data_IF_480080929328
#
_entry.id   IF_480080929328
#
_cell.length_a   1.000
_cell.length_b   1.000
_cell.length_c   1.000
_cell.angle_alpha   90.00
_cell.angle_beta   90.00
_cell.angle_gamma   90.00
#
_symmetry.space_group_name_H-M   'P 1'
#
loop_
_entity.id
_entity.type
_entity.pdbx_description
1 polymer ?
#
# COMPACT_ATOMS: atom_id res chain seq x y z
N UNK A 1 0.11 -1.13 18.48
CA UNK A 1 -0.13 -0.02 17.47
C UNK A 1 -1.06 -0.52 16.09
N UNK A 2 -1.47 0.16 15.53
CA UNK A 2 -1.68 -0.13 14.06
C UNK A 2 -0.97 -0.07 13.04
N UNK A 3 -0.91 -0.98 12.20
CA UNK A 3 0.21 -1.43 11.51
C UNK A 3 -0.19 -0.96 9.96
N UNK A 4 0.82 -0.13 9.70
CA UNK A 4 0.27 0.49 8.22
C UNK A 4 1.48 0.64 7.26
N UNK A 5 0.82 0.40 6.05
CA UNK A 5 1.76 -0.50 5.21
C UNK A 5 1.93 0.38 3.83
N UNK A 6 2.30 0.96 2.73
CA UNK A 6 3.00 1.11 1.65
C UNK A 6 3.03 -0.01 0.79
N UNK A 7 1.96 -0.11 -0.33
CA UNK A 7 1.97 -0.99 -1.21
C UNK A 7 1.63 -0.73 -2.66
N UNK A 8 2.23 -1.18 -3.55
CA UNK A 8 1.37 -0.86 -4.90
C UNK A 8 0.65 -1.76 -5.58
N UNK A 9 -0.36 -1.55 -5.84
CA UNK A 9 -1.49 -2.28 -6.31
C UNK A 9 -0.82 -2.68 -7.66
N UNK A 10 -1.61 -4.43 -8.10
CA UNK A 10 -1.29 -5.35 -8.83
C UNK A 10 -2.60 -5.55 -9.25
N UNK A 11 -2.94 -6.09 -10.58
CA UNK A 11 -3.80 -6.18 -11.09
C UNK A 11 -3.93 -7.80 -10.34
N UNK A 12 -5.26 -8.33 -9.89
CA UNK A 12 -5.68 -9.92 -9.57
C UNK A 12 -5.55 -10.76 -10.69
N UNK A 13 -4.90 -11.49 -10.37
CA UNK A 13 -5.02 -12.99 -11.43
C UNK A 13 -6.19 -14.01 -11.52
N UNK A 14 -7.09 -13.53 -9.93
CA UNK A 14 -8.75 -13.99 -9.46
C UNK A 14 -9.52 -12.79 -9.22
N UNK A 15 -10.56 -12.93 -9.74
CA UNK A 15 -11.47 -11.74 -9.72
C UNK A 15 -12.05 -11.43 -9.09
N UNK A 16 -12.37 -12.79 -8.29
CA UNK A 16 -13.04 -13.16 -7.23
C UNK A 16 -12.07 -12.98 -5.80
N UNK A 17 -10.74 -12.39 -5.49
CA UNK A 17 -10.52 -12.07 -4.67
C UNK A 17 -10.30 -10.49 -4.28
N UNK A 18 -10.53 -9.45 -5.71
CA UNK A 18 -10.54 -8.43 -6.03
C UNK A 18 -10.09 -7.65 -7.36
N UNK A 19 -10.31 -6.69 -7.81
CA UNK A 19 -9.70 -6.30 -8.91
C UNK A 19 -8.14 -5.83 -8.83
N UNK A 20 -7.75 -5.82 -7.87
CA UNK A 20 -6.72 -5.55 -7.50
C UNK A 20 -5.84 -5.85 -5.99
N UNK A 21 -4.98 -6.10 -5.83
CA UNK A 21 -3.86 -6.80 -5.02
C UNK A 21 -3.16 -6.68 -4.32
N UNK A 22 -2.16 -6.56 -3.14
CA UNK A 22 -0.48 -7.02 -3.45
C UNK A 22 -0.06 -7.80 -2.58
N UNK A 23 1.47 -7.66 -2.82
CA UNK A 23 2.03 -8.55 -1.77
C UNK A 23 3.32 -7.97 -0.92
N UNK A 24 3.32 -8.98 0.21
CA UNK A 24 4.37 -8.35 1.08
C UNK A 24 5.47 -9.09 0.44
N UNK A 25 6.62 -9.18 1.45
CA UNK A 25 8.13 -9.25 1.07
C UNK A 25 8.07 -11.02 1.13
N UNK A 26 7.44 -11.76 1.41
CA UNK A 26 7.11 -13.05 1.83
C UNK A 26 6.36 -13.64 0.46
N UNK A 27 5.48 -12.70 -0.70
CA UNK A 27 4.64 -13.08 -1.07
C UNK A 27 3.33 -13.82 -1.04
N UNK A 28 3.29 -13.30 0.29
CA UNK A 28 1.86 -13.30 1.23
C UNK A 28 0.88 -12.18 0.39
N UNK A 29 -0.30 -12.52 -0.17
CA UNK A 29 -1.22 -11.55 -1.17
C UNK A 29 -1.59 -11.10 0.29
N UNK A 30 -2.00 -9.56 0.03
CA UNK A 30 -2.39 -8.40 0.37
C UNK A 30 -4.27 -8.02 -0.09
N UNK A 31 -5.50 -8.39 0.20
CA UNK A 31 -6.26 -8.45 -0.25
C UNK A 31 -7.01 -6.74 0.45
N UNK A 32 -7.90 -5.53 -0.92
CA UNK A 32 -8.31 -4.83 -0.13
C UNK A 32 -9.26 -4.78 0.39
N UNK A 33 -9.78 -4.48 1.42
CA UNK A 33 -11.03 -4.52 2.24
C UNK A 33 -12.87 -3.92 1.25
N UNK A 34 -13.44 -4.63 0.69
CA UNK A 34 -14.44 -4.03 -0.07
C UNK A 34 -15.25 -2.85 -0.13
N UNK A 35 -15.17 -2.69 1.80
CA UNK A 35 -16.32 -1.70 2.08
C UNK A 35 -15.79 -0.60 2.73
N UNK A 36 -14.16 -0.52 2.18
CA UNK A 36 -13.44 0.80 2.24
C UNK A 36 -13.74 1.59 1.08
N UNK A 37 -14.07 3.15 1.39
CA UNK A 37 -14.51 3.47 0.43
C UNK A 37 -13.68 4.12 -0.94
N UNK A 38 -11.99 3.93 -0.56
CA UNK A 38 -11.34 4.39 -1.88
C UNK A 38 -11.11 2.94 -2.47
N UNK A 39 -11.42 1.43 -2.03
CA UNK A 39 -11.40 0.47 -2.77
C UNK A 39 -11.87 0.68 -4.58
N UNK A 40 -13.33 1.41 -4.20
CA UNK A 40 -13.46 1.42 -5.61
C UNK A 40 -12.63 2.06 -6.95
N UNK A 41 -11.80 3.27 -6.19
CA UNK A 41 -10.83 4.04 -6.93
C UNK A 41 -9.57 3.17 -7.40
N UNK A 42 -9.41 2.01 -6.70
CA UNK A 42 -7.65 1.69 -7.00
C UNK A 42 -8.17 0.89 -7.98
N UNK A 43 -6.94 1.34 -8.88
CA UNK A 43 -6.31 0.47 -10.10
C UNK A 43 -5.12 0.17 -10.25
N UNK A 44 -4.77 -1.07 -11.16
CA UNK A 44 -3.59 -1.43 -11.08
C UNK A 44 -2.39 -0.19 -11.05
N UNK A 45 -0.96 -0.35 -10.85
CA UNK A 45 0.05 0.32 -10.70
C UNK A 45 0.01 1.83 -9.87
N UNK A 46 -0.89 1.93 -8.59
CA UNK A 46 -1.00 2.71 -7.99
C UNK A 46 -0.13 2.50 -6.34
N UNK A 47 0.23 3.72 -5.80
CA UNK A 47 1.21 3.56 -4.66
C UNK A 47 -0.28 3.93 -3.64
N UNK A 48 -0.27 3.29 -3.01
CA UNK A 48 -1.48 3.01 -1.55
C UNK A 48 -0.95 2.98 -0.31
N UNK A 49 -1.07 3.90 0.78
CA UNK A 49 -0.96 3.56 2.32
C UNK A 49 -2.14 2.82 2.49
N UNK A 50 -2.37 1.68 3.47
CA UNK A 50 -3.36 1.29 3.96
C UNK A 50 -2.66 0.28 5.15
N UNK A 51 -3.73 0.42 6.03
CA UNK A 51 -3.83 -0.05 7.40
C UNK A 51 -3.70 -2.00 7.42
N UNK A 52 -2.94 -2.86 7.67
CA UNK A 52 -3.47 -3.94 8.11
C UNK A 52 -4.32 -4.41 9.30
N UNK A 53 -5.48 -4.93 8.64
CA UNK A 53 -6.47 -5.09 9.64
C UNK A 53 -6.16 -6.56 10.34
N UNK A 54 -5.95 -7.56 10.04
CA UNK A 54 -5.42 -8.83 10.23
C UNK A 54 -4.21 -9.44 9.72
N UNK A 55 -3.44 -9.58 11.10
CA UNK A 55 -2.50 -10.08 10.87
C UNK A 55 -2.86 -11.33 10.84
N UNK A 56 -2.40 -12.25 9.62
CA UNK A 56 -2.18 -13.57 8.98
C UNK A 56 -3.40 -14.66 10.31
N UNK A 57 -4.28 -14.56 9.36
CA UNK A 57 -5.79 -15.30 10.10
C UNK A 57 -5.15 -17.09 10.18
N UNK A 58 -5.10 -17.49 10.80
CA UNK A 58 -3.99 -18.95 11.42
C UNK A 58 -4.77 -19.98 10.05
N UNK A 59 -5.34 -20.04 9.17
CA UNK A 59 -5.82 -20.52 7.99
C UNK A 59 -5.64 -19.47 6.86
N UNK A 60 -5.48 -18.25 6.61
CA UNK A 60 -5.84 -17.99 5.30
C UNK A 60 -4.51 -17.35 5.03
N UNK A 61 -3.76 -17.18 4.11
CA UNK A 61 -2.14 -16.93 3.47
C UNK A 61 -2.05 -15.62 2.53
N UNK A 62 -3.13 -14.77 3.54
CA UNK A 62 -3.52 -13.45 3.28
C UNK A 62 -3.95 -12.35 4.41
N UNK A 63 -3.79 -10.88 4.15
CA UNK A 63 -4.11 -9.61 4.40
C UNK A 63 -5.16 -8.94 4.57
N UNK A 64 -6.00 -8.94 5.44
CA UNK A 64 -6.48 -7.80 5.24
C UNK A 64 -6.30 -6.31 5.31
N UNK A 65 -6.56 -5.61 3.96
CA UNK A 65 -5.71 -4.12 4.27
C UNK A 65 -6.99 -3.07 4.13
N UNK A 66 -7.25 -2.36 4.77
CA UNK A 66 -7.87 -1.28 4.76
C UNK A 66 -7.20 0.09 3.92
N UNK A 67 -7.32 0.41 2.90
CA UNK A 67 -6.78 1.06 1.83
C UNK A 67 -7.35 3.19 2.85
N UNK A 68 -6.63 3.59 2.80
CA UNK A 68 -6.37 5.15 3.72
C UNK A 68 -5.93 6.20 3.00
N UNK A 69 -5.01 6.21 2.09
CA UNK A 69 -4.46 7.36 0.61
C UNK A 69 -3.79 6.83 -0.56
N UNK A 70 -4.46 7.30 -1.21
CA UNK A 70 -3.47 7.32 -2.39
C UNK A 70 -2.39 7.94 -2.91
N UNK A 71 -1.31 7.63 -3.23
CA UNK A 71 -0.23 8.74 -2.78
C UNK A 71 0.34 8.53 -4.07
N UNK A 72 0.26 10.15 -4.09
CA UNK A 72 0.19 10.88 -5.48
C UNK A 72 1.53 11.97 -5.49
N UNK A 73 2.01 13.29 -6.07
CA UNK A 73 2.66 13.82 -5.99
C UNK A 73 2.90 14.21 -4.62
N UNK A 74 2.35 14.73 -3.45
CA UNK A 74 1.84 15.41 -3.00
C UNK A 74 2.77 14.62 -1.73
N UNK A 75 3.06 13.48 -2.07
CA UNK A 75 4.38 12.75 -1.28
C UNK A 75 3.54 11.99 0.39
N UNK A 76 4.34 11.63 1.12
CA UNK A 76 3.66 10.75 2.62
C UNK A 76 3.36 11.61 3.15
N UNK A 77 2.06 11.70 3.98
CA UNK A 77 1.90 12.53 4.84
C UNK A 77 2.58 11.99 6.18
N UNK A 78 3.16 13.69 7.03
CA UNK A 78 3.79 12.93 7.88
C UNK A 78 3.37 11.89 9.26
N UNK A 79 2.06 12.45 8.95
CA UNK A 79 1.65 11.29 10.38
C UNK A 79 2.35 9.31 9.86
N UNK A 80 2.20 9.04 8.73
CA UNK A 80 2.64 7.98 8.17
C UNK A 80 4.30 7.69 8.45
N UNK A 81 5.03 8.95 8.29
CA UNK A 81 6.22 8.80 7.91
C UNK A 81 6.84 8.02 9.11
N UNK A 82 6.84 7.93 10.40
CA UNK A 82 6.99 7.07 11.30
C UNK A 82 6.62 5.79 11.16
N UNK A 83 7.09 4.32 10.77
CA UNK A 83 7.00 3.35 10.95
C UNK A 83 6.29 2.36 10.02
N UNK A 84 5.90 3.46 8.85
CA UNK A 84 5.04 2.54 7.42
C UNK A 84 6.16 2.24 6.48
N UNK A 85 5.78 0.98 7.01
CA UNK A 85 6.28 -0.54 6.49
C UNK A 85 6.07 -0.75 5.08
N UNK A 86 7.16 -0.87 4.47
CA UNK A 86 6.94 -1.02 2.69
C UNK A 86 7.22 -2.27 2.32
N UNK A 87 6.02 -2.76 1.61
CA UNK A 87 5.87 -4.04 0.25
C UNK A 87 5.81 -4.08 -0.32
N UNK A 88 7.33 -4.68 -1.15
CA UNK A 88 7.63 -4.76 -2.18
C UNK A 88 8.66 -3.80 -2.93
N UNK A 89 9.44 -4.22 -3.60
CA UNK A 89 10.87 -3.45 -4.17
C UNK A 89 10.14 -1.96 -5.42
N UNK A 90 8.82 -2.56 -6.16
CA UNK A 90 8.31 -1.40 -7.00
C UNK A 90 7.44 0.25 -5.64
N UNK A 91 6.88 -0.23 -4.62
CA UNK A 91 6.50 0.42 -3.47
C UNK A 91 8.11 1.24 -2.88
N UNK A 92 9.27 0.31 -2.65
CA UNK A 92 10.50 1.09 -2.04
C UNK A 92 10.90 2.32 -2.90
N UNK A 93 11.39 2.16 -4.23
CA UNK A 93 11.54 2.97 -5.21
C UNK A 93 10.55 3.93 -5.60
N UNK A 94 9.11 3.58 -5.24
CA UNK A 94 8.08 4.88 -5.45
C UNK A 94 8.85 6.24 -4.39
N UNK A 95 8.80 5.39 -3.12
CA UNK A 95 9.13 5.70 -2.02
C UNK A 95 10.48 6.87 -1.74
N UNK A 96 11.06 6.44 -2.62
CA UNK A 96 12.54 6.82 -2.45
C UNK A 96 12.72 8.13 -3.92
N UNK A 97 11.67 8.02 -4.65
CA UNK A 97 11.65 8.99 -5.76
C UNK A 97 10.61 10.29 -5.41
N UNK A 98 9.83 9.96 -4.36
CA UNK A 98 8.98 10.68 -3.71
C UNK A 98 9.67 11.73 -2.74
N UNK A 99 10.76 11.03 -1.89
CA UNK A 99 11.60 11.25 -0.84
C UNK A 99 12.57 12.25 -1.40
N UNK A 100 13.29 11.97 -2.54
CA UNK A 100 13.84 12.49 -3.20
C UNK A 100 13.81 14.21 -3.87
N UNK A 101 12.54 13.89 -4.54
CA UNK A 101 11.49 15.24 -4.89
C UNK A 101 11.44 16.14 -4.12
N UNK A 102 10.77 15.81 -2.35
CA UNK A 102 10.57 16.57 -1.38
C UNK A 102 11.96 17.27 -0.93
N UNK A 103 13.47 16.19 -1.04
CA UNK A 103 14.49 16.81 -0.55
C UNK A 103 15.12 18.72 -1.19
N UNK A 104 14.89 17.89 -2.86
CA UNK A 104 15.31 18.61 -3.98
C UNK A 104 14.30 19.99 -4.00
N UNK A 105 13.20 20.23 -3.59
CA UNK A 105 12.69 21.54 -3.64
C UNK A 105 13.19 22.43 -2.20
N UNK A 106 13.52 21.44 -1.33
CA UNK A 106 14.01 22.69 -0.22
C UNK A 106 15.57 22.99 -0.31
N UNK A 107 16.14 22.58 -1.41
CA UNK A 107 17.74 23.06 -1.45
C UNK A 107 18.05 23.99 -2.56
N UNK A 108 16.78 24.98 -2.80
CA UNK A 108 17.29 26.01 -3.79
C UNK A 108 16.64 27.49 -3.09
#
# INVERSE_FOLDING_TARGET
MPRYVLVYTKKSRKKDVGRVVTYDKNGVIGIFHRKAPLTRELKEGMLVIAKVLSSKARNKNFYILWPVKIVDAEGIPPKYDKGLEVWGRPSYKALKRIKRIYRGDHSK
#
